data_IF_707283305620
#
_entry.id   IF_707283305620
#
_cell.length_a   1.000
_cell.length_b   1.000
_cell.length_c   1.000
_cell.angle_alpha   90.00
_cell.angle_beta   90.00
_cell.angle_gamma   90.00
#
_symmetry.space_group_name_H-M   'P 1'
#
loop_
_entity.id
_entity.type
_entity.pdbx_description
1 polymer ?
#
# COMPACT_ATOMS: atom_id res chain seq x y z
N UNK A 1 9.49 1.54 -14.04
CA UNK A 1 9.89 -0.02 -14.54
C UNK A 1 8.82 -0.56 -15.83
N UNK A 2 10.13 -1.48 -16.38
CA UNK A 2 9.01 -1.94 -17.30
C UNK A 2 8.51 -4.00 -16.86
N UNK A 3 8.53 -3.58 -15.88
CA UNK A 3 8.12 -5.04 -15.36
C UNK A 3 6.40 -5.03 -15.79
N UNK A 4 5.79 -6.18 -16.28
CA UNK A 4 4.56 -6.72 -16.47
C UNK A 4 3.68 -6.60 -15.92
N UNK A 5 4.71 -6.73 -14.15
CA UNK A 5 3.28 -6.58 -12.99
C UNK A 5 3.98 -5.84 -12.47
N UNK A 6 3.37 -5.13 -11.45
CA UNK A 6 3.94 -3.77 -11.03
C UNK A 6 2.63 -4.04 -9.25
N UNK A 7 3.43 -4.39 -7.63
CA UNK A 7 2.87 -4.77 -6.54
C UNK A 7 2.96 -3.78 -5.98
N UNK A 8 2.07 -3.44 -5.27
CA UNK A 8 2.48 -2.01 -4.39
C UNK A 8 1.86 -2.50 -2.78
N UNK A 9 2.12 -2.23 -1.50
CA UNK A 9 1.63 -2.89 -0.37
C UNK A 9 0.67 -1.53 -0.31
N UNK A 10 -0.79 -2.01 0.54
CA UNK A 10 -1.64 -1.04 0.72
C UNK A 10 -0.97 0.42 1.62
N UNK A 11 0.17 0.07 2.57
CA UNK A 11 0.75 1.26 3.61
C UNK A 11 1.20 2.13 3.07
N UNK A 12 1.86 1.61 1.95
CA UNK A 12 2.21 3.19 0.61
C UNK A 12 1.37 3.32 0.03
N UNK A 13 0.75 3.24 -0.57
CA UNK A 13 -0.73 3.42 -1.21
C UNK A 13 -0.69 4.73 -0.13
N UNK A 14 -1.48 4.41 1.36
CA UNK A 14 -2.07 5.19 2.36
C UNK A 14 -0.48 6.07 3.04
N UNK A 15 0.22 5.98 2.77
CA UNK A 15 1.45 7.04 2.59
C UNK A 15 1.96 6.79 4.11
N UNK A 16 1.50 6.06 5.00
CA UNK A 16 2.04 5.52 6.02
C UNK A 16 3.52 5.40 6.71
N UNK A 17 3.74 5.38 7.76
CA UNK A 17 4.92 5.37 7.99
C UNK A 17 5.45 3.87 8.74
N UNK A 18 6.52 4.17 9.48
CA UNK A 18 7.14 2.49 10.47
C UNK A 18 5.84 1.89 11.18
N UNK A 19 4.98 2.68 11.56
CA UNK A 19 4.06 2.74 12.34
C UNK A 19 2.86 1.46 11.85
N UNK A 20 2.89 1.40 10.96
CA UNK A 20 1.99 0.37 10.02
C UNK A 20 2.85 -0.86 9.35
N UNK A 21 4.37 -0.87 9.48
CA UNK A 21 5.35 -2.56 9.02
C UNK A 21 4.45 -3.87 9.80
N UNK A 22 4.21 -4.05 8.25
CA UNK A 22 3.36 -5.38 8.53
C UNK A 22 4.44 -6.70 9.29
N UNK A 23 5.45 -6.04 9.36
CA UNK A 23 6.87 -7.30 10.08
C UNK A 23 7.65 -7.03 10.51
N UNK A 24 8.72 -7.31 11.40
CA UNK A 24 10.32 -7.48 12.06
C UNK A 24 10.62 -8.88 11.42
N UNK A 25 11.47 -9.01 11.00
CA UNK A 25 12.14 -10.69 11.18
C UNK A 25 13.03 -10.41 11.83
N UNK A 26 12.87 -11.49 12.96
CA UNK A 26 13.58 -11.56 14.15
C UNK A 26 13.21 -10.89 15.54
N UNK A 27 11.80 -10.42 15.72
CA UNK A 27 11.12 -9.96 16.63
C UNK A 27 9.82 -10.91 17.13
N UNK A 28 9.62 -11.37 18.54
CA UNK A 28 8.45 -11.46 19.15
C UNK A 28 7.53 -10.16 19.06
N UNK A 29 6.62 -10.60 19.61
CA UNK A 29 5.30 -9.57 19.60
C UNK A 29 4.87 -8.81 18.29
N UNK A 30 4.09 -7.92 18.21
CA UNK A 30 3.34 -6.63 17.72
C UNK A 30 3.95 -6.88 15.89
N UNK A 31 4.38 -8.04 15.40
CA UNK A 31 3.98 -8.54 13.74
C UNK A 31 2.88 -8.85 13.54
N UNK A 32 2.39 -8.75 12.06
CA UNK A 32 1.15 -9.33 11.76
C UNK A 32 -0.42 -9.00 12.45
N UNK A 33 0.07 -7.55 13.31
CA UNK A 33 -1.07 -7.02 13.69
C UNK A 33 -1.69 -5.64 12.78
N UNK A 34 -1.24 -5.17 11.73
CA UNK A 34 -1.19 -4.03 11.39
C UNK A 34 -2.63 -4.29 10.35
N UNK A 35 -3.75 -3.39 10.39
CA UNK A 35 -5.01 -3.49 9.86
C UNK A 35 -5.18 -2.57 9.29
N UNK A 36 -5.92 -2.24 8.06
CA UNK A 36 -6.37 -0.92 7.32
C UNK A 36 -8.00 -0.34 8.13
N UNK A 37 -7.75 0.69 8.61
CA UNK A 37 -9.80 1.50 8.62
C UNK A 37 -10.43 1.66 7.45
N UNK A 38 -11.68 0.90 7.49
CA UNK A 38 -12.43 0.92 6.35
C UNK A 38 -12.51 3.09 5.61
N UNK A 39 -11.93 4.00 6.29
CA UNK A 39 -12.03 5.10 5.91
C UNK A 39 -10.66 5.98 5.34
N UNK A 40 -9.70 4.58 5.50
CA UNK A 40 -8.64 5.14 4.69
C UNK A 40 -8.87 4.95 3.51
N UNK A 41 -9.55 4.00 2.33
CA UNK A 41 -10.06 3.38 1.25
C UNK A 41 -10.72 4.62 1.00
N UNK A 42 -10.70 5.75 0.11
CA UNK A 42 -11.30 7.13 0.17
C UNK A 42 -10.50 7.54 -1.41
N UNK A 43 -12.16 8.40 -1.96
CA UNK A 43 -11.99 8.47 -3.37
C UNK A 43 -10.38 9.44 -3.74
N UNK A 44 -9.73 9.74 -3.26
CA UNK A 44 -8.49 10.33 -3.43
C UNK A 44 -7.40 9.36 -3.68
N UNK A 45 -7.37 8.51 -2.60
CA UNK A 45 -6.55 7.28 -2.51
C UNK A 45 -6.76 6.69 -4.28
N UNK A 46 -8.52 5.81 -4.59
CA UNK A 46 -8.62 5.60 -5.41
C UNK A 46 -8.48 6.05 -7.01
N UNK A 47 -8.58 7.04 -7.38
CA UNK A 47 -8.29 8.09 -8.27
C UNK A 47 -6.72 8.19 -8.49
N UNK A 48 -5.69 8.59 -7.19
CA UNK A 48 -4.47 8.60 -7.42
C UNK A 48 -3.61 7.03 -7.72
N UNK A 49 -4.07 5.87 -7.51
CA UNK A 49 -4.12 4.30 -8.00
C UNK A 49 -4.23 4.42 -9.54
N UNK A 50 -5.49 5.02 -9.75
CA UNK A 50 -5.90 4.89 -11.20
C UNK A 50 -5.16 5.60 -11.93
N UNK A 51 -5.13 6.94 -11.28
CA UNK A 51 -3.95 7.71 -12.28
C UNK A 51 -2.74 7.16 -13.05
N UNK A 52 -2.12 6.82 -11.66
CA UNK A 52 -0.34 5.71 -11.87
C UNK A 52 -0.80 4.73 -12.43
N UNK A 53 -2.34 4.45 -12.87
CA UNK A 53 -2.27 2.82 -13.58
C UNK A 53 -2.52 3.11 -14.81
N UNK A 54 -3.47 4.15 -15.33
CA UNK A 54 -3.53 4.90 -16.55
C UNK A 54 -2.04 5.13 -16.96
N UNK A 55 -1.25 6.04 -16.02
CA UNK A 55 0.09 6.74 -16.50
C UNK A 55 0.90 5.79 -17.01
N UNK A 56 0.76 4.58 -16.38
CA UNK A 56 1.85 3.53 -16.24
C UNK A 56 1.31 2.14 -17.30
N UNK A 57 0.84 2.56 -17.93
CA UNK A 57 -0.16 1.77 -18.81
C UNK A 57 -0.57 0.45 -18.81
N UNK A 58 -1.05 0.55 -17.64
CA UNK A 58 -1.66 -0.51 -16.78
C UNK A 58 -2.83 -0.80 -16.40
N UNK A 59 -4.10 -0.24 -17.00
CA UNK A 59 -5.67 0.23 -16.80
C UNK A 59 -5.93 -0.89 -17.85
#
# INVERSE_FOLDING_TARGET
SVSRIAILQMQDLLLLDNSARMNIPGTLGDNWTWRMEEKNLNEDVILKLKDLTEMSGRL
#
